data_IF_493773095479
#
_entry.id   IF_493773095479
#
_cell.length_a   1.000
_cell.length_b   1.000
_cell.length_c   1.000
_cell.angle_alpha   90.00
_cell.angle_beta   90.00
_cell.angle_gamma   90.00
#
_symmetry.space_group_name_H-M   'P 1'
#
loop_
_entity.id
_entity.type
_entity.pdbx_description
1 polymer ?
#
# COMPACT_ATOMS: atom_id res chain seq x y z
N UNK A 1 11.52 -11.45 3.68
CA UNK A 1 10.35 -11.40 2.72
C UNK A 1 10.69 -10.00 1.24
N UNK A 2 9.52 -10.37 0.18
CA UNK A 2 9.90 -9.41 -0.77
C UNK A 2 9.13 -8.49 -1.24
N UNK A 3 8.72 -7.56 -2.19
CA UNK A 3 7.73 -7.13 -2.69
C UNK A 3 7.77 -6.75 -4.08
N UNK A 4 6.89 -6.84 -4.51
CA UNK A 4 6.99 -6.51 -5.89
C UNK A 4 7.34 -5.54 -6.67
N UNK A 5 8.01 -6.00 -8.01
CA UNK A 5 8.48 -4.12 -8.34
C UNK A 5 7.16 -3.20 -9.13
N UNK A 6 6.10 -3.80 -9.52
CA UNK A 6 4.96 -2.66 -9.42
C UNK A 6 4.73 -1.91 -8.70
N UNK A 7 4.71 -2.52 -6.83
CA UNK A 7 4.24 -1.95 -5.65
C UNK A 7 5.74 -0.96 -5.29
N UNK A 8 6.96 -1.24 -5.47
CA UNK A 8 8.19 -0.47 -5.47
C UNK A 8 8.15 0.71 -6.49
N UNK A 9 8.10 0.74 -7.78
CA UNK A 9 7.79 1.77 -8.58
C UNK A 9 6.74 3.23 -7.93
N UNK A 10 6.19 2.31 -7.74
CA UNK A 10 4.58 3.63 -7.07
C UNK A 10 5.49 4.71 -6.05
N UNK A 11 6.70 4.21 -5.62
CA UNK A 11 7.19 5.27 -4.41
C UNK A 11 8.10 6.37 -5.23
N UNK A 12 9.23 5.74 -6.30
CA UNK A 12 9.65 7.10 -7.08
C UNK A 12 8.60 7.97 -7.64
N UNK A 13 7.56 7.04 -8.30
CA UNK A 13 6.48 7.93 -9.37
C UNK A 13 6.12 8.69 -8.55
N UNK A 14 5.34 8.44 -7.34
CA UNK A 14 4.83 9.74 -6.44
C UNK A 14 5.56 10.63 -6.46
N UNK A 15 6.66 10.81 -6.35
CA UNK A 15 7.63 12.05 -5.94
C UNK A 15 7.51 12.95 -7.38
N UNK A 16 8.11 11.64 -8.02
CA UNK A 16 8.38 12.54 -9.42
C UNK A 16 6.97 13.22 -9.87
N UNK A 17 5.67 12.40 -9.61
CA UNK A 17 4.50 13.16 -10.27
C UNK A 17 4.03 14.62 -9.20
N UNK A 18 4.53 14.62 -8.36
CA UNK A 18 3.88 15.41 -7.53
C UNK A 18 5.12 16.44 -6.59
N UNK A 19 5.84 15.72 -6.62
CA UNK A 19 7.48 16.45 -5.89
C UNK A 19 8.52 16.52 -6.74
N UNK A 20 8.80 16.54 -8.13
CA UNK A 20 9.32 16.29 -8.75
C UNK A 20 10.70 16.99 -8.20
N UNK A 21 10.85 17.88 -8.06
CA UNK A 21 11.71 18.70 -7.43
C UNK A 21 12.56 18.18 -5.90
N UNK A 22 11.97 17.26 -5.34
CA UNK A 22 12.50 16.51 -3.99
C UNK A 22 13.10 15.38 -4.17
N UNK A 23 12.81 14.94 -6.11
CA UNK A 23 13.70 13.57 -6.36
C UNK A 23 14.74 13.31 -5.86
N UNK A 24 15.84 14.18 -6.26
CA UNK A 24 16.93 13.82 -6.16
C UNK A 24 17.71 14.07 -4.36
N UNK A 25 16.69 15.01 -3.55
CA UNK A 25 17.53 14.87 -2.23
C UNK A 25 16.70 13.45 -1.52
N UNK A 26 15.25 12.75 -2.06
CA UNK A 26 15.15 11.68 -1.65
C UNK A 26 16.10 10.84 -1.84
N UNK A 27 16.54 10.42 -2.97
CA UNK A 27 17.50 9.56 -3.65
C UNK A 27 18.72 9.85 -2.91
N UNK A 28 19.25 10.91 -3.03
CA UNK A 28 20.56 11.30 -1.98
C UNK A 28 20.60 10.32 -0.60
N UNK A 29 19.03 11.32 0.19
CA UNK A 29 19.02 10.58 1.50
C UNK A 29 18.97 8.63 1.66
N UNK A 30 18.76 8.43 0.65
CA UNK A 30 18.93 6.95 0.85
C UNK A 30 19.91 6.11 1.23
N UNK A 31 20.08 4.87 1.83
CA UNK A 31 21.38 4.43 2.11
C UNK A 31 21.52 3.57 0.82
N UNK A 32 22.93 3.25 0.86
CA UNK A 32 23.46 2.80 -1.00
C UNK A 32 23.04 1.20 -1.35
N UNK A 33 22.32 0.53 -0.23
CA UNK A 33 21.70 -0.71 -0.65
C UNK A 33 20.34 -0.25 -1.29
N UNK A 34 19.45 1.05 -0.31
CA UNK A 34 18.46 1.18 -1.35
C UNK A 34 18.42 2.08 -2.70
N UNK A 35 19.45 3.37 -2.55
CA UNK A 35 19.71 3.54 -3.50
C UNK A 35 19.71 2.98 -5.00
N UNK A 36 20.57 2.27 -4.76
CA UNK A 36 20.74 1.25 -6.37
C UNK A 36 19.99 0.77 -6.70
N UNK A 37 18.90 0.28 -5.90
CA UNK A 37 17.40 -0.37 -6.56
C UNK A 37 16.89 1.47 -7.41
N UNK A 38 17.22 1.98 -7.13
CA UNK A 38 16.59 3.47 -7.71
C UNK A 38 17.16 4.26 -8.55
N UNK A 39 18.56 4.30 -9.08
CA UNK A 39 19.73 4.82 -9.53
C UNK A 39 19.00 4.56 -11.16
N UNK A 40 18.43 3.45 -11.62
CA UNK A 40 18.22 2.45 -12.40
C UNK A 40 16.48 2.16 -12.53
N UNK A 41 15.72 1.84 -13.61
CA UNK A 41 14.65 1.76 -13.36
C UNK A 41 13.57 0.99 -13.37
N UNK A 42 12.89 0.77 -11.79
CA UNK A 42 13.06 -0.35 -10.75
C UNK A 42 11.46 -0.97 -12.05
N UNK A 43 11.87 -2.06 -12.46
CA UNK A 43 11.52 -3.22 -13.16
C UNK A 43 9.89 -4.01 -12.47
N UNK A 44 8.73 -3.71 -13.29
CA UNK A 44 7.79 -3.78 -12.10
C UNK A 44 7.28 -5.72 -12.10
N UNK A 45 7.87 -6.41 -12.98
CA UNK A 45 7.75 -7.67 -12.78
C UNK A 45 8.88 -8.50 -11.84
N UNK A 46 9.55 -7.65 -11.25
CA UNK A 46 10.84 -8.12 -10.42
C UNK A 46 10.10 -8.39 -8.79
N UNK A 47 11.44 -9.32 -8.42
CA UNK A 47 10.71 -8.96 -7.02
C UNK A 47 11.94 -8.52 -6.31
N UNK A 48 12.04 -7.70 -5.44
CA UNK A 48 12.89 -6.96 -4.29
C UNK A 48 12.74 -7.14 -3.03
N UNK A 49 14.02 -6.65 -1.95
CA UNK A 49 13.86 -6.91 -0.78
C UNK A 49 12.58 -6.00 -0.21
N UNK A 50 11.66 -6.31 0.44
CA UNK A 50 10.94 -5.31 1.45
C UNK A 50 11.19 -4.48 1.92
N UNK A 51 12.73 -4.71 3.30
CA UNK A 51 13.22 -3.60 3.82
C UNK A 51 13.64 -2.56 2.74
N UNK A 52 14.49 -3.04 1.99
CA UNK A 52 15.49 -2.18 1.05
C UNK A 52 14.88 -1.12 -0.29
N UNK A 53 13.65 -1.88 -0.77
CA UNK A 53 13.02 -1.61 -1.80
C UNK A 53 11.83 -0.70 -0.80
N UNK A 54 10.73 -1.31 0.08
CA UNK A 54 9.57 -0.79 0.39
C UNK A 54 9.98 -0.04 1.60
N UNK A 55 10.38 -0.68 2.54
CA UNK A 55 10.16 0.15 4.30
C UNK A 55 11.13 1.58 3.56
N UNK A 56 12.47 1.18 3.99
CA UNK A 56 13.41 2.44 4.00
C UNK A 56 13.45 3.46 2.95
N UNK A 57 12.72 3.54 1.59
CA UNK A 57 12.61 4.62 0.80
C UNK A 57 10.93 5.25 1.01
N UNK A 58 10.06 4.18 1.43
CA UNK A 58 8.82 5.43 1.83
C UNK A 58 9.10 5.36 3.27
N UNK A 59 9.63 5.39 4.19
CA UNK A 59 10.38 6.31 5.15
C UNK A 59 11.27 7.35 4.68
N UNK A 60 12.18 7.76 4.38
CA UNK A 60 12.85 8.75 3.70
C UNK A 60 11.82 9.75 2.82
N UNK A 61 10.86 9.23 1.55
CA UNK A 61 9.61 9.79 1.31
C UNK A 61 8.59 10.97 2.27
N UNK A 62 7.98 9.76 3.22
CA UNK A 62 7.34 10.44 4.43
C UNK A 62 8.01 11.54 4.78
N UNK A 63 8.94 10.94 5.98
CA UNK A 63 10.02 12.33 6.40
C UNK A 63 10.23 13.53 5.64
N UNK A 64 10.68 13.10 4.03
CA UNK A 64 11.20 14.99 3.06
C UNK A 64 9.90 15.61 3.22
N UNK A 65 8.75 14.96 2.69
CA UNK A 65 7.68 15.43 2.08
C UNK A 65 6.50 15.72 2.85
N UNK A 66 6.40 15.21 3.65
CA UNK A 66 5.11 15.28 5.34
C UNK A 66 5.69 15.72 6.71
N UNK A 67 6.97 15.37 6.65
CA UNK A 67 7.89 15.14 8.03
C UNK A 67 7.27 14.08 9.05
N UNK A 68 6.43 12.88 8.42
CA UNK A 68 5.89 11.90 8.86
C UNK A 68 5.82 10.79 8.34
N UNK A 69 6.64 9.85 8.60
CA UNK A 69 7.32 8.63 7.60
C UNK A 69 5.05 7.96 7.26
N UNK A 70 4.77 8.05 8.36
CA UNK A 70 2.76 6.88 8.13
C UNK A 70 2.51 7.94 7.17
N UNK A 71 2.53 9.38 7.46
CA UNK A 71 1.37 9.71 6.59
C UNK A 71 1.97 10.04 5.51
N UNK A 72 3.48 9.96 4.69
CA UNK A 72 3.94 9.59 3.68
C UNK A 72 3.60 8.51 2.76
N UNK A 73 3.71 6.96 3.72
CA UNK A 73 3.35 5.62 3.57
C UNK A 73 2.20 5.67 2.72
N UNK A 74 1.17 6.23 3.83
CA UNK A 74 -0.43 6.47 2.81
C UNK A 74 -0.65 7.17 2.12
N UNK A 75 -0.18 8.15 2.36
CA UNK A 75 -0.33 9.23 0.65
C UNK A 75 0.17 8.11 -0.51
N UNK A 76 1.53 7.55 -0.35
CA UNK A 76 2.14 6.88 -1.54
C UNK A 76 1.29 5.87 -1.36
N UNK A 77 0.56 5.17 -0.96
CA UNK A 77 -0.53 4.06 -0.80
C UNK A 77 -1.76 4.34 -1.32
N UNK A 78 -2.12 5.61 -1.44
CA UNK A 78 -3.44 6.02 -2.43
C UNK A 78 -3.05 6.21 -3.32
N UNK A 79 -1.65 6.93 -3.70
CA UNK A 79 -1.38 6.87 -5.25
C UNK A 79 -1.13 5.61 -6.02
N UNK A 80 -0.58 4.73 -5.77
CA UNK A 80 -0.22 3.48 -6.22
C UNK A 80 -1.70 2.77 -6.22
N UNK A 81 -2.76 2.92 -5.62
CA UNK A 81 -4.12 2.30 -6.28
C UNK A 81 -4.37 3.71 -6.81
N UNK A 82 -4.08 4.31 -7.27
CA UNK A 82 -4.74 5.24 -8.65
C UNK A 82 -4.32 5.14 -9.09
N UNK A 83 -2.78 4.78 -9.54
CA UNK A 83 -2.12 4.27 -10.75
C UNK A 83 -2.84 3.22 -11.29
N UNK A 84 -3.08 2.28 -10.15
CA UNK A 84 -3.23 0.72 -10.61
C UNK A 84 -4.60 0.95 -10.96
N UNK A 85 -5.70 1.44 -10.48
CA UNK A 85 -7.24 1.19 -11.02
C UNK A 85 -7.48 2.18 -11.53
N UNK A 86 -6.85 3.41 -11.66
CA UNK A 86 -7.95 4.54 -12.68
C UNK A 86 -7.69 4.34 -14.27
N UNK A 87 -6.85 3.79 -14.84
CA UNK A 87 -6.72 2.88 -16.14
C UNK A 87 -8.04 2.00 -16.57
N UNK A 88 -7.25 0.90 -17.64
CA UNK A 88 -8.52 -0.12 -17.87
C UNK A 88 -9.58 -0.57 -17.04
N UNK A 89 -8.95 -0.75 -15.76
CA UNK A 89 -9.36 -1.17 -14.62
C UNK A 89 -11.16 -0.27 -13.91
N UNK A 90 -11.08 1.32 -14.40
CA UNK A 90 -11.76 1.94 -13.21
C UNK A 90 -12.92 1.98 -13.47
N UNK A 91 -13.69 1.26 -15.12
CA UNK A 91 -14.93 0.78 -15.35
C UNK A 91 -15.28 -0.39 -14.55
N UNK A 92 -14.49 -1.42 -14.51
CA UNK A 92 -14.59 -2.66 -13.43
C UNK A 92 -14.79 -2.52 -11.78
N UNK A 93 -13.90 -1.55 -11.39
CA UNK A 93 -13.89 -0.88 -10.34
C UNK A 93 -15.26 -0.18 -9.54
N UNK A 94 -16.00 0.93 -10.70
CA UNK A 94 -16.79 1.21 -10.27
C UNK A 94 -18.24 0.31 -10.20
N UNK A 95 -18.23 -0.94 -11.54
CA UNK A 95 -19.27 -1.96 -11.72
C UNK A 95 -19.15 -2.68 -10.32
N UNK A 96 -18.17 -2.85 -9.57
CA UNK A 96 -18.03 -3.74 -8.32
C UNK A 96 -18.89 -3.28 -7.21
N UNK A 97 -18.91 -4.46 -6.37
CA UNK A 97 -19.40 -4.31 -4.87
C UNK A 97 -17.72 -4.04 -4.00
N UNK A 98 -18.44 -3.12 -3.05
CA UNK A 98 -17.04 -2.72 -2.63
C UNK A 98 -16.56 -3.84 -1.43
N UNK A 99 -17.68 -4.87 -1.38
CA UNK A 99 -17.07 -6.25 -0.59
C UNK A 99 -16.08 -6.77 -1.86
N UNK A 100 -16.37 -6.92 -3.19
CA UNK A 100 -16.05 -7.72 -4.10
C UNK A 100 -14.31 -6.74 -4.35
N UNK A 101 -14.55 -6.17 -4.57
CA UNK A 101 -13.17 -4.92 -4.39
C UNK A 101 -12.03 -5.48 -3.44
N UNK A 102 -12.46 -5.65 -1.91
CA UNK A 102 -11.26 -5.81 -0.78
C UNK A 102 -11.33 -7.24 -1.19
N UNK A 103 -12.13 -8.20 -1.24
CA UNK A 103 -11.83 -9.25 -1.15
C UNK A 103 -11.10 -9.76 -2.63
N UNK A 104 -10.98 -9.15 -3.15
CA UNK A 104 -10.31 -9.54 -4.49
C UNK A 104 -8.72 -9.02 -4.39
N UNK A 105 -8.40 -7.73 -3.33
CA UNK A 105 -7.66 -6.94 -3.09
C UNK A 105 -6.83 -8.46 -1.68
N UNK A 106 -7.84 -9.03 -1.11
CA UNK A 106 -7.06 -10.05 -0.24
C UNK A 106 -6.63 -11.29 -0.92
N UNK A 107 -7.24 -11.71 -2.15
CA UNK A 107 -6.66 -12.73 -2.81
C UNK A 107 -5.32 -12.93 -3.79
N UNK A 108 -5.35 -11.41 -3.96
CA UNK A 108 -3.81 -10.99 -4.68
C UNK A 108 -2.94 -10.68 -3.80
N UNK A 109 -2.72 -10.74 -2.76
CA UNK A 109 -1.99 -9.91 -1.93
C UNK A 109 -0.49 -10.66 -1.35
N UNK A 110 -0.52 -11.73 -2.23
CA UNK A 110 0.59 -12.34 -2.11
C UNK A 110 1.34 -12.51 -3.39
N UNK A 111 0.80 -11.54 -4.87
CA UNK A 111 1.52 -11.06 -5.39
C UNK A 111 2.09 -10.02 -5.57
N UNK A 112 2.12 -9.88 -4.37
CA UNK A 112 2.88 -8.04 -4.29
C UNK A 112 3.52 -8.40 -2.96
N UNK A 113 3.13 -9.14 -1.48
CA UNK A 113 3.87 -9.32 -0.78
C UNK A 113 4.41 -11.13 -0.91
N UNK A 114 5.77 -11.12 -0.98
CA UNK A 114 6.18 -13.00 -0.59
C UNK A 114 7.12 -13.79 0.69
N UNK A 115 6.91 -14.07 1.48
CA UNK A 115 5.72 -15.01 1.62
C UNK A 115 4.60 -13.67 2.51
N UNK A 116 3.44 -14.74 2.11
CA UNK A 116 2.26 -13.61 2.99
C UNK A 116 0.87 -14.70 2.52
N UNK A 117 -0.30 -14.04 3.37
CA UNK A 117 -1.50 -14.65 3.68
C UNK A 117 -2.26 -13.48 3.97
N UNK A 118 -3.29 -13.25 3.08
CA UNK A 118 -4.54 -12.45 3.43
C UNK A 118 -5.95 -13.12 3.90
N UNK A 119 -6.81 -12.82 4.05
CA UNK A 119 -7.79 -12.96 3.85
C UNK A 119 -9.43 -12.26 4.62
N UNK A 120 -10.36 -12.54 4.33
CA UNK A 120 -11.77 -12.30 4.60
C UNK A 120 -11.71 -12.83 6.06
N UNK A 121 -11.82 -12.60 7.45
CA UNK A 121 -12.46 -13.23 8.47
C UNK A 121 -13.90 -12.77 9.20
N UNK A 122 -14.37 -11.55 8.46
CA UNK A 122 -15.67 -11.04 8.52
C UNK A 122 -16.10 -10.38 7.61
N UNK A 123 -17.19 -10.41 7.62
CA UNK A 123 -18.40 -8.69 6.82
C UNK A 123 -19.49 -8.35 7.35
N UNK A 124 -19.75 -7.25 7.20
CA UNK A 124 -21.02 -6.88 6.61
C UNK A 124 -21.64 -6.08 5.67
N UNK A 125 -22.77 -5.42 6.04
CA UNK A 125 -23.13 -4.84 4.97
C UNK A 125 -22.32 -3.62 4.20
N UNK A 126 -21.66 -2.70 5.14
CA UNK A 126 -20.93 -1.51 5.01
C UNK A 126 -19.67 -1.57 5.78
N UNK A 127 -19.05 -2.60 6.01
CA UNK A 127 -18.31 -3.56 6.77
C UNK A 127 -17.14 -4.16 6.05
N UNK A 128 -15.86 -4.65 6.09
CA UNK A 128 -15.10 -5.86 6.32
C UNK A 128 -13.83 -5.93 6.94
N UNK A 129 -13.72 -7.00 7.77
CA UNK A 129 -12.35 -7.32 8.65
C UNK A 129 -11.56 -8.28 7.00
N UNK A 130 -10.02 -8.10 7.10
CA UNK A 130 -9.42 -8.41 6.51
C UNK A 130 -8.05 -8.94 7.90
N UNK A 131 -7.82 -9.98 7.57
CA UNK A 131 -6.84 -10.56 8.06
C UNK A 131 -5.35 -11.04 7.79
N UNK A 132 -4.37 -10.39 8.07
CA UNK A 132 -2.78 -11.08 7.74
C UNK A 132 -2.31 -11.90 8.49
N UNK A 133 -2.09 -13.06 8.11
CA UNK A 133 -1.83 -14.17 9.33
C UNK A 133 -0.54 -14.94 9.01
N UNK A 134 0.34 -14.08 7.81
CA UNK A 134 1.27 -14.26 7.70
C UNK A 134 2.28 -13.28 6.88
N UNK A 135 3.09 -12.95 7.24
CA UNK A 135 3.67 -11.88 7.33
C UNK A 135 5.35 -11.85 8.02
N UNK A 136 6.24 -12.25 7.08
CA UNK A 136 7.60 -12.35 8.06
C UNK A 136 8.17 -10.89 8.44
N UNK A 137 8.66 -9.91 8.02
CA UNK A 137 8.44 -8.52 8.09
C UNK A 137 7.62 -7.82 8.67
N UNK A 138 6.80 -7.66 9.66
CA UNK A 138 5.42 -6.53 9.63
C UNK A 138 6.28 -5.38 10.17
N UNK A 139 5.67 -4.13 9.25
CA UNK A 139 6.29 -3.07 9.57
C UNK A 139 5.18 -1.55 9.21
N UNK A 140 5.05 -0.83 10.40
CA UNK A 140 4.14 0.52 10.70
C UNK A 140 4.14 1.26 9.04
N UNK A 141 5.02 1.63 8.42
CA UNK A 141 4.82 2.12 7.27
C UNK A 141 4.29 1.06 6.01
N UNK A 142 4.33 -0.05 6.07
CA UNK A 142 3.46 -1.19 5.21
C UNK A 142 2.30 -1.12 5.62
N UNK A 143 1.82 -1.25 7.02
CA UNK A 143 0.15 -0.97 7.44
C UNK A 143 0.18 0.05 6.88
N UNK A 144 0.50 1.06 7.15
CA UNK A 144 0.04 2.48 6.33
C UNK A 144 -0.12 2.91 4.76
N UNK A 145 1.06 2.17 4.13
CA UNK A 145 0.60 2.25 2.74
C UNK A 145 -0.43 0.92 2.08
N UNK A 146 -1.07 0.05 2.80
CA UNK A 146 -1.50 -0.91 2.47
C UNK A 146 -2.86 -0.12 3.08
N UNK A 147 -3.32 0.40 3.88
CA UNK A 147 -4.23 1.20 4.38
C UNK A 147 -4.73 2.32 3.59
N UNK A 148 -3.58 3.19 2.88
CA UNK A 148 -4.07 4.24 1.71
C UNK A 148 -4.30 3.72 0.36
N UNK A 149 -3.82 2.73 0.26
CA UNK A 149 -4.29 1.60 -0.72
C UNK A 149 -5.51 1.48 -0.96
N UNK A 150 -6.27 0.90 0.28
CA UNK A 150 -7.62 0.19 0.69
C UNK A 150 -8.36 1.35 0.60
N UNK A 151 -7.94 2.64 1.09
CA UNK A 151 -8.86 3.93 1.48
C UNK A 151 -9.16 4.71 -0.19
N UNK A 152 -8.53 4.39 -0.84
CA UNK A 152 -8.77 5.23 -2.49
C UNK A 152 -8.90 4.16 -3.33
N UNK A 153 -8.96 2.96 -3.44
CA UNK A 153 -9.47 2.05 -3.86
C UNK A 153 -11.12 2.39 -4.02
N UNK A 154 -11.41 2.21 -2.88
CA UNK A 154 -12.75 2.47 -2.46
C UNK A 154 -13.54 3.82 -2.81
N UNK A 155 -13.15 4.85 -2.69
CA UNK A 155 -13.06 6.34 -2.83
C UNK A 155 -13.41 5.64 -4.10
N UNK A 156 -12.68 5.05 -5.48
CA UNK A 156 -12.64 4.68 -6.90
C UNK A 156 -13.32 4.36 -6.86
N UNK A 157 -14.12 3.63 -6.28
CA UNK A 157 -15.03 2.62 -6.53
C UNK A 157 -16.60 3.29 -7.04
N UNK A 158 -16.63 4.53 -5.29
CA UNK A 158 -17.44 5.71 -5.55
C UNK A 158 -18.39 5.90 -4.16
N UNK A 159 -17.84 4.96 -3.12
CA UNK A 159 -18.30 5.23 -1.37
C UNK A 159 -18.01 6.78 -0.99
N UNK A 160 -18.90 7.34 -0.23
CA UNK A 160 -18.67 8.29 0.22
C UNK A 160 -17.68 8.94 0.91
N UNK A 161 -17.19 7.63 2.31
CA UNK A 161 -16.84 7.39 3.11
C UNK A 161 -15.94 6.44 3.29
N UNK A 162 -14.49 6.56 3.75
CA UNK A 162 -14.27 4.94 4.33
C UNK A 162 -13.16 5.65 5.28
N UNK A 163 -13.24 4.33 6.27
CA UNK A 163 -12.81 3.86 7.08
C UNK A 163 -11.11 2.56 7.54
N UNK A 164 -10.41 2.94 7.33
CA UNK A 164 -9.50 1.66 7.61
C UNK A 164 -8.61 2.25 9.04
N UNK A 165 -9.11 1.00 9.73
CA UNK A 165 -8.94 0.69 11.44
C UNK A 165 -7.88 -0.65 11.60
N UNK A 166 -7.05 -0.55 12.20
CA UNK A 166 -6.36 -1.85 12.26
C UNK A 166 -6.38 -2.36 14.34
N UNK A 167 -7.12 -3.59 14.40
CA UNK A 167 -7.76 -3.96 15.11
C UNK A 167 -6.97 -5.01 16.33
N UNK A 168 -5.84 -5.38 15.42
CA UNK A 168 -4.82 -6.15 16.04
C UNK A 168 -3.90 -5.80 14.78
N UNK A 169 -2.67 -5.66 15.23
CA UNK A 169 -1.30 -5.53 14.37
C UNK A 169 -0.27 -6.36 14.74
N UNK A 170 0.26 -6.94 13.64
CA UNK A 170 1.68 -7.47 13.83
C UNK A 170 3.22 -6.56 14.64
N UNK A 171 2.89 -5.49 13.95
CA UNK A 171 3.41 -4.14 14.28
C UNK A 171 3.80 -4.44 15.90
N UNK A 172 2.38 -4.39 16.76
CA UNK A 172 2.09 -3.59 18.05
C UNK A 172 2.71 -5.52 18.83
N UNK A 173 2.93 -6.55 18.44
CA UNK A 173 3.06 -7.30 19.27
C UNK A 173 2.22 -8.91 18.92
N UNK A 174 1.24 -8.36 17.96
CA UNK A 174 -0.32 -9.05 17.80
C UNK A 174 0.52 -10.74 17.00
N UNK A 175 -0.77 -11.60 17.07
CA UNK A 175 0.15 -12.18 16.46
C UNK A 175 -0.44 -12.50 14.68
N UNK A 176 -1.45 -11.53 15.11
CA UNK A 176 -1.75 -11.18 13.74
C UNK A 176 -2.45 -9.85 13.10
N UNK A 177 -2.56 -9.12 11.88
CA UNK A 177 -3.07 -8.35 11.75
C UNK A 177 -4.33 -8.08 10.96
N UNK A 178 -5.18 -7.57 11.65
CA UNK A 178 -6.93 -7.28 11.37
C UNK A 178 -7.28 -5.76 10.87
N UNK A 179 -7.70 -5.80 9.91
CA UNK A 179 -7.51 -4.78 9.14
C UNK A 179 -9.81 -3.93 9.02
N UNK A 180 -10.14 -3.35 9.77
CA UNK A 180 -11.43 -3.22 9.61
C UNK A 180 -11.66 -2.01 8.49
N UNK A 181 -12.03 -2.28 8.06
CA UNK A 181 -12.96 -1.61 6.73
C UNK A 181 -14.02 -0.79 6.70
N UNK A 182 -14.79 0.09 6.93
CA UNK A 182 -15.79 0.75 7.00
C UNK A 182 -16.18 1.44 5.74
N UNK A 183 -17.27 1.43 5.13
CA UNK A 183 -17.84 2.66 3.89
C UNK A 183 -19.06 3.38 4.30
N UNK A 184 -19.59 4.23 3.61
CA UNK A 184 -20.80 4.71 3.49
C UNK A 184 -21.20 4.49 1.86
N UNK A 185 -22.34 4.67 1.70
CA UNK A 185 -22.48 4.64 0.36
C UNK A 185 -23.19 6.16 0.48
N UNK A 186 -23.17 6.65 -1.36
CA UNK A 186 -23.49 8.26 -1.19
C UNK A 186 -25.13 8.30 -1.56
#
# INVERSE_FOLDING_TARGET
MEIKGSAVKSIPDFIKKNHQEKYNEWLSSLPEESRIIFQDAVLPSNWYSLKNAGIIPTEKLGELLFNDALKGAWNCGRYSAEVALTGVYKFFIKAASPFFIISKASKIFSTFYQPSRMEVTDKGDDWVVLQISEFEEPHPVIESRIAGWIEKAMQIHGVSSVTVDFTKSMTRGDKVTEIRVTWKYS
#
